data_IF_302760374675
#
_entry.id   IF_302760374675
#
_cell.length_a   1.000
_cell.length_b   1.000
_cell.length_c   1.000
_cell.angle_alpha   90.00
_cell.angle_beta   90.00
_cell.angle_gamma   90.00
#
_symmetry.space_group_name_H-M   'P 1'
#
loop_
_entity.id
_entity.type
_entity.pdbx_description
1 polymer ?
#
# COMPACT_ATOMS: atom_id res chain seq x y z
N UNK A 1 -25.31 21.60 -8.68
CA UNK A 1 -25.01 19.82 -8.07
C UNK A 1 -23.96 19.87 -7.63
N UNK A 2 -23.54 19.02 -6.19
CA UNK A 2 -22.04 18.67 -6.02
C UNK A 2 -21.87 17.44 -7.09
N UNK A 3 -20.68 18.24 -7.65
CA UNK A 3 -19.54 16.81 -8.52
C UNK A 3 -19.31 15.98 -7.78
N UNK A 4 -19.96 14.49 -7.62
CA UNK A 4 -19.72 13.31 -7.11
C UNK A 4 -18.67 12.75 -7.63
N UNK A 5 -17.69 12.10 -6.93
CA UNK A 5 -16.16 11.41 -7.37
C UNK A 5 -16.95 9.81 -7.27
N UNK A 6 -17.33 9.00 -7.91
CA UNK A 6 -16.68 7.34 -7.82
C UNK A 6 -15.50 6.95 -7.68
N UNK A 7 -15.69 6.02 -6.59
CA UNK A 7 -14.30 4.93 -6.89
C UNK A 7 -14.86 3.69 -7.00
N UNK A 8 -13.90 3.54 -7.49
CA UNK A 8 -14.16 1.80 -8.08
C UNK A 8 -12.45 1.27 -8.18
N UNK A 9 -12.35 0.42 -7.10
CA UNK A 9 -11.42 -0.63 -6.42
C UNK A 9 -11.56 -2.41 -7.24
N UNK A 10 -10.25 -2.56 -7.27
CA UNK A 10 -10.37 -3.91 -8.00
C UNK A 10 -11.37 -4.72 -6.74
N UNK A 11 -12.00 -4.41 -5.62
CA UNK A 11 -11.92 -5.32 -4.79
C UNK A 11 -12.11 -4.26 -3.38
N UNK A 12 -13.62 -4.74 -3.14
CA UNK A 12 -14.10 -4.05 -1.79
C UNK A 12 -13.79 -4.78 -0.71
N UNK A 13 -13.32 -6.15 -0.75
CA UNK A 13 -12.81 -6.77 0.18
C UNK A 13 -11.88 -5.89 1.63
N UNK A 14 -12.15 -5.81 2.38
CA UNK A 14 -10.97 -5.04 3.38
C UNK A 14 -10.09 -6.14 3.90
N UNK A 15 -9.83 -7.51 3.59
CA UNK A 15 -8.70 -8.41 3.70
C UNK A 15 -7.54 -7.76 3.21
N UNK A 16 -8.00 -7.13 1.78
CA UNK A 16 -6.90 -7.08 0.75
C UNK A 16 -6.26 -5.42 1.10
N UNK A 17 -5.32 -6.07 1.39
CA UNK A 17 -4.34 -3.99 1.43
C UNK A 17 -4.42 -3.03 0.79
N UNK A 18 -4.56 -3.19 -0.43
CA UNK A 18 -4.93 -2.28 -1.69
C UNK A 18 -6.04 -1.55 -1.34
N UNK A 19 -7.24 -2.58 -1.39
CA UNK A 19 -8.37 -2.18 -1.40
C UNK A 19 -8.35 -1.25 0.32
N UNK A 20 -7.55 -1.56 1.08
CA UNK A 20 -7.73 -0.52 2.60
C UNK A 20 -7.38 0.52 1.88
N UNK A 21 -6.20 0.03 1.61
CA UNK A 21 -4.88 1.90 1.57
C UNK A 21 -5.45 2.49 0.37
N UNK A 22 -5.98 1.91 -0.86
CA UNK A 22 -5.74 2.96 -1.86
C UNK A 22 -6.98 3.39 -1.97
N UNK A 23 -8.57 2.76 -1.39
CA UNK A 23 -9.71 3.36 -1.44
C UNK A 23 -10.31 3.11 -0.06
N UNK A 24 -10.66 2.17 0.73
CA UNK A 24 -11.26 2.56 1.58
C UNK A 24 -11.28 3.17 2.71
N UNK A 25 -9.98 3.11 3.17
CA UNK A 25 -9.39 4.39 4.07
C UNK A 25 -9.45 5.88 3.51
N UNK A 26 -9.07 6.13 2.23
CA UNK A 26 -8.90 7.57 2.07
C UNK A 26 -10.38 7.86 1.37
N UNK A 27 -11.26 7.12 0.84
CA UNK A 27 -12.73 7.11 0.93
C UNK A 27 -13.02 7.79 2.40
N UNK A 28 -13.35 7.09 2.96
CA UNK A 28 -13.91 7.34 4.47
C UNK A 28 -13.53 8.49 5.41
N UNK A 29 -12.14 8.99 5.26
CA UNK A 29 -11.52 9.88 5.18
C UNK A 29 -11.70 11.38 4.61
N UNK A 30 -12.08 11.10 3.34
CA UNK A 30 -12.49 12.07 2.46
C UNK A 30 -14.34 12.51 3.15
N UNK A 31 -15.04 11.00 3.39
CA UNK A 31 -16.68 11.49 3.59
C UNK A 31 -16.20 11.79 4.85
N UNK A 32 -15.90 11.64 5.79
CA UNK A 32 -15.96 12.80 7.13
C UNK A 32 -15.79 13.60 7.14
N UNK A 33 -15.15 14.44 6.24
CA UNK A 33 -14.41 15.46 6.00
C UNK A 33 -15.84 16.44 5.37
N UNK A 34 -16.79 15.62 4.77
CA UNK A 34 -17.76 16.37 3.57
C UNK A 34 -17.57 16.33 2.30
N UNK A 35 -16.35 15.45 1.55
CA UNK A 35 -16.38 15.58 0.70
C UNK A 35 -17.03 14.56 -0.46
N UNK A 36 -17.64 15.16 -1.41
CA UNK A 36 -18.71 14.21 -2.12
C UNK A 36 -18.13 12.57 -3.17
N UNK A 37 -17.22 11.93 -2.20
CA UNK A 37 -16.67 11.07 -2.60
C UNK A 37 -17.44 9.60 -2.51
N UNK A 38 -17.68 8.41 -3.40
CA UNK A 38 -18.24 7.44 -3.09
C UNK A 38 -17.81 6.18 -3.55
N UNK A 39 -18.09 4.75 -2.67
CA UNK A 39 -17.70 3.64 -3.90
C UNK A 39 -18.62 3.96 -5.05
N UNK A 40 -18.24 3.54 -6.66
CA UNK A 40 -18.55 3.70 -7.44
C UNK A 40 -20.13 2.93 -7.58
N UNK A 41 -21.16 3.66 -7.71
CA UNK A 41 -22.18 2.72 -8.21
C UNK A 41 -22.70 3.00 -9.68
N UNK A 42 -22.66 1.64 -10.52
CA UNK A 42 -22.98 1.62 -11.77
C UNK A 42 -24.63 2.17 -11.82
N UNK A 43 -25.38 1.92 -10.95
CA UNK A 43 -27.02 2.82 -11.28
C UNK A 43 -27.16 4.05 -11.54
N UNK A 44 -26.12 4.77 -10.96
CA UNK A 44 -26.21 6.29 -10.70
C UNK A 44 -25.03 7.14 -11.66
N UNK A 45 -24.85 6.77 -13.22
CA UNK A 45 -23.69 7.00 -13.81
C UNK A 45 -23.47 8.21 -14.06
N UNK A 46 -24.87 8.65 -14.04
CA UNK A 46 -24.92 10.31 -14.37
C UNK A 46 -24.50 11.61 -13.15
N UNK A 47 -24.27 11.06 -12.16
CA UNK A 47 -23.53 12.07 -11.38
C UNK A 47 -22.58 12.17 -10.63
N UNK A 48 -21.55 10.71 -11.39
CA UNK A 48 -19.95 11.36 -11.59
C UNK A 48 -19.05 12.37 -12.34
N UNK A 49 -18.80 13.16 -11.53
CA UNK A 49 -18.01 14.08 -12.66
C UNK A 49 -16.69 13.42 -12.61
N UNK A 50 -16.25 12.74 -12.26
CA UNK A 50 -14.80 11.96 -11.94
C UNK A 50 -15.36 10.72 -11.98
N UNK A 51 -14.23 8.99 -12.11
CA UNK A 51 -14.32 8.24 -11.35
C UNK A 51 -12.95 7.67 -10.96
N UNK A 52 -12.61 7.12 -10.52
CA UNK A 52 -11.09 6.53 -9.79
C UNK A 52 -10.87 5.03 -9.85
N UNK A 53 -10.16 4.35 -10.64
CA UNK A 53 -10.04 2.99 -11.21
C UNK A 53 -8.96 2.56 -10.59
N UNK A 54 -9.10 2.30 -9.40
CA UNK A 54 -8.18 1.62 -8.57
C UNK A 54 -7.44 0.43 -8.70
N UNK A 55 -6.28 -0.22 -9.78
CA UNK A 55 -6.05 -1.59 -10.14
C UNK A 55 -6.83 -2.25 -10.91
N UNK A 56 -8.06 -1.63 -11.56
CA UNK A 56 -9.56 -1.73 -12.57
C UNK A 56 -8.82 -1.66 -13.91
N UNK A 57 -8.62 -2.55 -14.52
CA UNK A 57 -8.61 -2.77 -16.37
C UNK A 57 -8.62 -3.92 -17.14
N UNK A 58 -10.24 -4.67 -16.73
CA UNK A 58 -10.56 -5.58 -17.37
C UNK A 58 -11.70 -4.33 -18.79
N UNK A 59 -11.46 -5.62 -19.53
CA UNK A 59 -12.30 -4.71 -20.59
C UNK A 59 -13.54 -4.42 -20.10
N UNK A 60 -14.30 -5.00 -19.65
CA UNK A 60 -15.72 -4.72 -19.25
C UNK A 60 -15.58 -2.90 -18.49
N UNK A 61 -14.47 -2.65 -17.76
CA UNK A 61 -14.30 -1.43 -17.03
C UNK A 61 -13.69 -0.43 -17.75
N UNK A 62 -12.95 -0.39 -18.97
CA UNK A 62 -12.17 0.03 -19.73
C UNK A 62 -13.42 0.20 -20.81
N UNK A 63 -14.24 -0.27 -21.32
CA UNK A 63 -15.74 0.02 -21.83
C UNK A 63 -16.25 0.76 -21.27
N UNK A 64 -16.32 0.86 -20.14
CA UNK A 64 -17.49 1.63 -18.99
C UNK A 64 -16.50 3.09 -19.14
N UNK A 65 -15.41 3.10 -18.77
CA UNK A 65 -14.78 4.30 -18.77
C UNK A 65 -14.71 4.94 -19.88
N UNK A 66 -14.94 4.38 -20.86
CA UNK A 66 -14.68 5.03 -22.60
C UNK A 66 -16.34 5.89 -22.32
N UNK A 67 -17.22 5.11 -22.10
CA UNK A 67 -18.61 5.38 -21.99
C UNK A 67 -18.77 6.89 -21.41
N UNK A 68 -18.17 6.92 -19.63
CA UNK A 68 -18.29 7.50 -19.09
C UNK A 68 -17.83 8.96 -19.27
N UNK A 69 -15.90 8.86 -20.25
CA UNK A 69 -15.84 10.11 -20.84
C UNK A 69 -16.32 10.55 -21.84
N UNK A 70 -17.18 10.01 -22.41
CA UNK A 70 -17.57 10.25 -23.45
C UNK A 70 -19.22 11.34 -22.92
N UNK A 71 -19.88 11.09 -21.47
CA UNK A 71 -20.87 11.92 -21.23
C UNK A 71 -20.18 12.58 -20.38
N UNK A 72 -18.78 12.86 -20.21
CA UNK A 72 -18.34 14.49 -19.81
C UNK A 72 -17.43 14.15 -18.27
N UNK A 73 -17.74 12.17 -17.59
CA UNK A 73 -16.65 12.34 -16.56
C UNK A 73 -15.38 12.21 -16.56
N UNK A 74 -14.38 12.62 -15.73
CA UNK A 74 -12.99 12.15 -16.03
C UNK A 74 -12.66 11.03 -15.09
N UNK A 75 -11.56 10.41 -15.76
CA UNK A 75 -11.41 8.67 -15.56
C UNK A 75 -10.10 9.41 -15.05
N UNK A 76 -9.83 9.26 -13.54
CA UNK A 76 -8.51 8.53 -13.10
C UNK A 76 -7.97 7.45 -12.81
N UNK A 77 -7.31 6.79 -13.00
CA UNK A 77 -6.61 5.65 -13.00
C UNK A 77 -5.45 5.51 -11.86
N UNK A 78 -5.59 4.85 -11.07
CA UNK A 78 -4.55 4.31 -10.19
C UNK A 78 -3.98 2.78 -10.28
N UNK A 79 -2.68 3.04 -9.95
CA UNK A 79 -1.91 1.46 -9.96
C UNK A 79 -1.19 1.92 -8.82
N UNK A 80 -1.00 0.54 -8.27
CA UNK A 80 0.00 0.37 -6.71
C UNK A 80 0.84 -0.66 -6.88
N UNK A 81 1.04 -1.48 -7.84
CA UNK A 81 2.09 -2.97 -7.83
C UNK A 81 2.30 -3.25 -9.86
N UNK A 82 3.56 -2.82 -10.02
CA UNK A 82 4.52 -3.35 -11.42
C UNK A 82 3.81 -4.45 -11.74
N UNK A 83 2.47 -4.21 -12.64
CA UNK A 83 1.56 -4.77 -13.37
C UNK A 83 2.63 -4.99 -14.51
N UNK A 84 3.49 -4.64 -14.67
CA UNK A 84 4.24 -4.78 -16.41
C UNK A 84 5.04 -5.76 -16.15
N UNK A 85 5.75 -5.80 -15.02
CA UNK A 85 6.33 -7.26 -14.74
C UNK A 85 6.18 -8.58 -15.09
N UNK A 86 6.78 -9.31 -15.91
CA UNK A 86 6.42 -10.69 -15.99
C UNK A 86 7.52 -11.53 -16.26
N UNK A 87 8.37 -11.69 -15.29
CA UNK A 87 9.35 -12.70 -15.53
C UNK A 87 9.37 -14.09 -16.51
N UNK A 88 8.16 -14.55 -16.54
CA UNK A 88 7.66 -15.80 -17.28
C UNK A 88 7.25 -16.05 -18.44
N UNK A 89 6.95 -14.91 -18.89
CA UNK A 89 6.50 -14.87 -20.32
C UNK A 89 5.36 -15.54 -20.97
N UNK A 90 4.25 -15.01 -19.73
CA UNK A 90 3.23 -15.51 -19.26
C UNK A 90 2.22 -14.82 -20.54
N UNK A 91 1.22 -15.84 -21.33
CA UNK A 91 0.80 -14.88 -22.71
C UNK A 91 -0.01 -14.40 -21.60
N UNK A 92 -1.03 -14.89 -20.85
CA UNK A 92 -1.93 -13.94 -19.79
C UNK A 92 -1.72 -12.93 -19.27
N UNK A 93 -0.66 -12.44 -18.88
CA UNK A 93 0.27 -11.89 -18.49
C UNK A 93 0.65 -10.46 -19.35
N UNK A 94 0.91 -10.94 -20.82
CA UNK A 94 1.12 -10.08 -21.56
C UNK A 94 -0.26 -9.47 -22.04
N UNK A 95 -1.01 -10.01 -22.22
CA UNK A 95 -2.94 -9.08 -22.21
C UNK A 95 -3.33 -8.31 -21.09
N UNK A 96 -2.70 -8.86 -20.14
CA UNK A 96 -3.08 -7.80 -18.72
C UNK A 96 -2.49 -6.91 -19.25
N UNK A 97 -0.85 -6.36 -19.54
CA UNK A 97 -0.20 -5.26 -19.47
C UNK A 97 -0.75 -4.58 -20.77
N UNK A 98 -1.62 -4.99 -21.93
CA UNK A 98 -1.85 -4.42 -23.32
C UNK A 98 -3.13 -3.67 -22.84
N UNK A 99 -3.79 -4.94 -21.90
CA UNK A 99 -5.33 -3.73 -21.39
C UNK A 99 -4.90 -2.73 -20.06
N UNK A 100 -3.65 -2.62 -19.30
CA UNK A 100 -2.75 -1.91 -19.01
C UNK A 100 -3.47 -0.44 -19.37
N UNK A 101 -1.48 -0.53 -20.43
CA UNK A 101 -1.92 0.19 -20.97
C UNK A 101 -2.73 0.81 -21.56
N UNK A 102 -3.96 0.10 -22.37
CA UNK A 102 -5.18 0.90 -23.13
C UNK A 102 -6.11 2.12 -21.80
N UNK A 103 -5.95 1.06 -20.42
CA UNK A 103 -6.93 2.26 -19.70
C UNK A 103 -5.97 3.36 -19.36
N UNK A 104 -4.49 3.18 -19.06
CA UNK A 104 -3.64 4.11 -18.65
C UNK A 104 -3.60 5.63 -19.83
N UNK A 105 -3.54 5.24 -21.12
CA UNK A 105 -3.92 5.80 -22.23
C UNK A 105 -5.21 6.28 -22.04
N UNK A 106 -6.60 5.80 -21.66
CA UNK A 106 -7.60 6.23 -21.92
C UNK A 106 -8.01 7.40 -20.56
N UNK A 107 -7.05 7.26 -19.41
CA UNK A 107 -7.52 7.88 -18.26
C UNK A 107 -6.99 9.60 -18.36
N UNK A 108 -7.86 10.32 -17.78
CA UNK A 108 -7.37 11.75 -18.06
C UNK A 108 -6.30 12.44 -16.73
N UNK A 109 -6.42 11.66 -15.70
CA UNK A 109 -5.46 11.23 -14.66
C UNK A 109 -4.61 10.32 -14.36
N UNK A 110 -3.47 10.14 -14.20
CA UNK A 110 -2.43 8.86 -13.40
C UNK A 110 -2.09 9.16 -12.02
N UNK A 111 -2.21 7.87 -11.62
CA UNK A 111 -1.90 7.85 -10.28
C UNK A 111 -0.41 6.14 -9.97
N UNK A 112 0.28 6.97 -9.25
CA UNK A 112 1.23 5.93 -8.96
C UNK A 112 1.04 5.91 -7.31
N UNK A 113 1.55 4.68 -6.78
CA UNK A 113 1.94 4.61 -5.29
C UNK A 113 3.00 5.06 -5.18
N UNK A 114 4.25 5.07 -5.82
CA UNK A 114 5.79 5.65 -5.50
C UNK A 114 6.00 5.89 -6.88
N UNK A 115 7.40 6.62 -6.49
CA UNK A 115 8.27 7.53 -7.64
C UNK A 115 9.05 6.45 -8.86
N UNK A 116 9.26 5.44 -8.00
CA UNK A 116 9.92 4.10 -9.20
C UNK A 116 8.75 3.41 -10.38
N UNK A 117 7.12 3.22 -9.38
CA UNK A 117 6.33 2.88 -10.14
C UNK A 117 5.92 3.98 -11.23
N UNK A 118 5.76 5.40 -10.93
CA UNK A 118 5.75 6.42 -11.98
C UNK A 118 6.76 6.24 -13.22
N UNK A 119 7.96 6.59 -12.86
CA UNK A 119 8.79 6.14 -13.65
C UNK A 119 8.67 4.96 -14.46
N UNK A 120 8.01 4.08 -14.15
CA UNK A 120 7.87 2.35 -14.69
C UNK A 120 6.94 2.48 -15.72
N UNK A 121 5.55 3.23 -15.10
CA UNK A 121 4.40 3.65 -15.91
C UNK A 121 4.52 4.92 -16.78
N UNK A 122 5.75 5.59 -16.81
CA UNK A 122 6.18 6.26 -17.70
C UNK A 122 6.99 5.75 -18.88
N UNK A 123 7.83 5.05 -18.69
CA UNK A 123 8.01 3.91 -20.13
C UNK A 123 7.48 3.29 -20.73
N UNK A 124 6.13 2.98 -20.23
CA UNK A 124 5.10 2.14 -20.57
C UNK A 124 4.35 3.15 -21.52
N UNK A 125 4.20 4.68 -21.30
CA UNK A 125 3.39 5.30 -21.98
C UNK A 125 4.20 6.42 -23.26
N UNK A 126 3.46 6.84 -23.68
CA UNK A 126 3.84 8.19 -24.83
C UNK A 126 5.06 9.18 -24.00
N UNK A 127 5.72 9.62 -23.81
CA UNK A 127 6.62 10.43 -22.66
C UNK A 127 6.37 11.86 -22.18
N UNK A 128 5.22 12.43 -22.35
CA UNK A 128 4.51 13.91 -21.99
C UNK A 128 3.02 13.43 -20.64
N UNK A 129 3.18 12.19 -20.43
CA UNK A 129 2.18 12.74 -19.27
C UNK A 129 2.66 12.68 -17.57
N UNK A 130 2.20 13.51 -17.32
CA UNK A 130 2.38 13.24 -15.93
C UNK A 130 1.81 12.69 -15.16
N UNK A 131 2.42 11.83 -14.49
CA UNK A 131 2.17 11.02 -13.00
C UNK A 131 2.08 11.49 -11.45
N UNK A 132 0.59 11.63 -11.11
CA UNK A 132 0.84 11.69 -9.75
C UNK A 132 1.07 10.94 -8.80
N UNK A 133 2.13 10.93 -7.87
CA UNK A 133 2.68 10.33 -6.81
C UNK A 133 1.64 10.11 -6.03
N UNK A 134 0.96 9.13 -5.60
CA UNK A 134 0.25 9.37 -3.87
C UNK A 134 0.49 7.81 -3.26
N UNK A 135 1.34 8.03 -2.31
CA UNK A 135 1.59 6.64 -1.15
C UNK A 135 0.29 6.38 -0.89
N UNK A 136 0.72 5.17 -0.18
CA UNK A 136 0.06 4.21 0.95
C UNK A 136 -0.19 5.17 2.37
N UNK A 137 -1.32 5.48 2.78
CA UNK A 137 -1.22 5.30 4.38
C UNK A 137 -0.87 4.84 5.13
N UNK A 138 -0.82 5.20 6.38
CA UNK A 138 -0.41 3.94 7.46
C UNK A 138 -1.63 3.65 7.99
N UNK A 139 -2.11 2.98 8.40
CA UNK A 139 -4.04 2.74 8.87
C UNK A 139 -3.39 2.30 10.55
N UNK A 140 -4.62 2.87 10.97
CA UNK A 140 -4.69 2.97 12.70
C UNK A 140 -5.77 1.82 13.24
N UNK A 141 -7.03 2.25 12.58
CA UNK A 141 -7.81 1.48 12.76
C UNK A 141 -8.50 0.39 12.04
N UNK A 142 -7.66 -0.67 11.83
CA UNK A 142 -8.08 -2.38 10.91
C UNK A 142 -8.99 -2.98 11.28
N UNK A 143 -9.20 -3.08 13.17
CA UNK A 143 -9.60 -3.84 13.57
C UNK A 143 -11.57 -3.09 13.43
N UNK A 144 -11.53 -1.80 12.94
CA UNK A 144 -13.19 -1.60 12.68
C UNK A 144 -13.49 -2.64 11.07
N UNK A 145 -13.48 -3.39 10.72
CA UNK A 145 -13.63 -4.16 9.50
C UNK A 145 -14.46 -5.30 10.08
N UNK A 146 -15.96 -5.40 9.37
CA UNK A 146 -16.79 -6.76 9.84
C UNK A 146 -16.11 -7.63 9.56
N UNK A 147 -15.69 -8.56 10.50
CA UNK A 147 -15.54 -10.34 10.19
C UNK A 147 -16.84 -10.81 11.02
N UNK A 148 -16.59 -12.04 10.84
CA UNK A 148 -17.63 -12.85 11.51
C UNK A 148 -17.39 -13.13 12.90
N UNK A 149 -18.07 -13.70 13.79
CA UNK A 149 -17.52 -13.20 15.20
C UNK A 149 -16.38 -14.50 15.47
N UNK A 150 -17.41 -15.77 15.21
CA UNK A 150 -16.21 -17.07 15.39
C UNK A 150 -15.07 -16.75 14.57
N UNK A 151 -14.25 -16.14 13.16
CA UNK A 151 -13.15 -15.93 13.32
C UNK A 151 -12.12 -15.11 13.86
N UNK A 152 -13.25 -13.90 14.15
CA UNK A 152 -12.01 -12.92 15.58
C UNK A 152 -11.91 -13.57 16.91
N UNK A 153 -12.76 -14.91 17.05
CA UNK A 153 -12.36 -15.66 18.30
C UNK A 153 -11.34 -16.45 18.04
N UNK A 154 -11.28 -16.94 17.02
CA UNK A 154 -10.35 -17.67 16.87
C UNK A 154 -9.04 -17.12 16.45
N UNK A 155 -8.82 -16.60 15.78
CA UNK A 155 -7.78 -15.02 15.89
C UNK A 155 -7.26 -15.03 17.29
N UNK A 156 -8.20 -14.58 18.10
CA UNK A 156 -7.80 -13.81 19.38
C UNK A 156 -7.42 -15.07 20.15
N UNK A 157 -7.80 -16.63 20.41
CA UNK A 157 -7.42 -17.52 20.93
C UNK A 157 -5.62 -18.15 20.21
N UNK A 158 -5.62 -17.46 18.71
CA UNK A 158 -4.01 -17.74 18.18
C UNK A 158 -3.16 -16.90 18.76
N UNK A 159 -3.88 -15.55 18.81
CA UNK A 159 -2.77 -14.20 19.51
C UNK A 159 -2.71 -14.54 20.76
N UNK A 160 -3.21 -15.36 21.73
CA UNK A 160 -3.19 -15.03 23.24
C UNK A 160 -2.50 -16.17 23.36
N UNK A 161 -2.45 -17.28 22.65
CA UNK A 161 -1.09 -18.55 22.48
C UNK A 161 -0.29 -17.90 22.50
N UNK A 162 0.23 -17.15 20.93
CA UNK A 162 1.52 -16.67 20.65
C UNK A 162 2.09 -15.66 21.60
N UNK A 163 1.07 -14.53 22.39
CA UNK A 163 1.74 -13.36 23.44
C UNK A 163 2.06 -14.41 24.34
N UNK A 164 1.56 -15.45 25.32
CA UNK A 164 2.00 -16.15 26.09
C UNK A 164 3.50 -16.62 25.85
N UNK A 165 3.60 -17.25 24.62
CA UNK A 165 5.16 -18.04 23.86
C UNK A 165 6.01 -16.59 24.11
N UNK A 166 5.98 -15.25 24.01
CA UNK A 166 6.68 -14.28 23.68
C UNK A 166 7.24 -13.95 25.08
N UNK A 167 6.42 -13.55 25.80
CA UNK A 167 6.31 -13.48 27.30
C UNK A 167 7.09 -14.23 27.85
N UNK A 168 7.19 -15.44 27.56
CA UNK A 168 8.18 -16.85 28.08
C UNK A 168 9.71 -16.36 27.48
N UNK A 169 9.91 -15.77 25.69
CA UNK A 169 11.06 -15.24 25.47
C UNK A 169 11.55 -14.14 26.15
N UNK A 170 10.71 -13.22 26.28
CA UNK A 170 11.47 -11.90 27.10
C UNK A 170 11.64 -12.41 28.51
N UNK A 171 10.96 -13.12 29.50
CA UNK A 171 11.33 -13.65 30.92
C UNK A 171 12.70 -14.29 30.01
N UNK A 172 13.14 -15.37 29.54
CA UNK A 172 14.56 -15.75 29.06
C UNK A 172 15.52 -15.22 28.28
N UNK A 173 15.38 -13.26 28.24
CA UNK A 173 16.01 -12.06 28.08
C UNK A 173 16.10 -12.41 26.21
N UNK A 174 14.90 -12.83 25.40
CA UNK A 174 15.12 -13.25 23.83
C UNK A 174 14.50 -11.99 23.47
N UNK A 175 14.62 -11.40 23.10
CA UNK A 175 14.47 -10.56 21.80
C UNK A 175 12.99 -10.55 21.11
N UNK A 176 12.34 -9.82 20.43
CA UNK A 176 11.28 -10.30 19.84
C UNK A 176 11.33 -9.52 18.64
N UNK A 177 11.37 -10.56 17.10
CA UNK A 177 11.24 -9.84 16.37
C UNK A 177 10.38 -9.88 15.50
N UNK A 178 9.57 -9.23 14.51
CA UNK A 178 8.37 -9.60 13.41
C UNK A 178 8.59 -9.41 12.36
N UNK A 179 8.21 -10.19 11.62
CA UNK A 179 8.11 -10.05 9.52
C UNK A 179 6.11 -10.23 9.61
N UNK A 180 5.32 -9.30 9.08
CA UNK A 180 4.36 -9.37 8.69
C UNK A 180 3.97 -9.12 6.95
N UNK A 181 3.25 -9.71 6.81
CA UNK A 181 2.57 -9.54 4.96
C UNK A 181 1.93 -10.79 4.02
N UNK A 182 1.67 -10.48 3.30
CA UNK A 182 1.20 -11.07 2.26
C UNK A 182 2.53 -12.49 1.97
N UNK A 183 1.99 -13.90 1.52
CA UNK A 183 2.89 -14.99 1.58
C UNK A 183 3.66 -14.58 0.07
N UNK A 184 3.40 -13.94 -0.69
CA UNK A 184 4.07 -13.33 -2.21
C UNK A 184 2.72 -13.78 -3.00
N UNK A 185 3.68 -13.63 -4.47
CA UNK A 185 2.69 -13.76 -5.57
C UNK A 185 3.44 -14.72 -6.08
N UNK A 186 2.17 -15.70 -6.95
CA UNK A 186 2.78 -16.72 -7.96
C UNK A 186 3.59 -16.21 -9.11
N UNK A 187 3.45 -14.88 -9.12
CA UNK A 187 3.93 -14.02 -10.48
C UNK A 187 5.45 -13.58 -10.52
N UNK A 188 5.39 -13.12 -8.96
CA UNK A 188 6.76 -12.29 -9.00
C UNK A 188 7.74 -12.79 -7.42
N UNK A 189 9.06 -13.34 -7.52
CA UNK A 189 9.37 -13.73 -6.19
C UNK A 189 9.11 -12.20 -5.32
N UNK A 190 8.88 -12.71 -3.87
CA UNK A 190 8.81 -12.00 -2.77
C UNK A 190 7.95 -12.54 -2.00
N UNK A 191 7.77 -11.86 -0.55
CA UNK A 191 7.20 -11.90 0.15
C UNK A 191 7.35 -12.77 1.15
N UNK A 192 7.30 -14.06 1.82
CA UNK A 192 7.34 -14.50 3.12
C UNK A 192 8.83 -15.49 2.81
N UNK A 193 8.80 -15.73 1.82
CA UNK A 193 10.25 -16.56 1.08
C UNK A 193 11.13 -15.68 1.12
N UNK A 194 11.28 -14.52 1.05
CA UNK A 194 12.13 -13.34 1.53
C UNK A 194 12.97 -13.39 2.60
N UNK A 195 12.35 -14.08 3.83
CA UNK A 195 12.65 -14.30 5.51
C UNK A 195 13.72 -15.65 5.05
N UNK A 196 14.08 -16.66 4.09
CA UNK A 196 15.22 -17.44 3.64
C UNK A 196 16.72 -16.69 3.24
N UNK A 197 16.25 -15.59 2.25
CA UNK A 197 17.61 -14.71 2.34
C UNK A 197 18.28 -14.56 3.79
N UNK A 198 17.48 -14.03 5.01
CA UNK A 198 18.38 -13.89 6.13
C UNK A 198 18.31 -14.29 6.98
N UNK A 199 17.64 -15.54 6.78
CA UNK A 199 18.32 -17.40 7.54
C UNK A 199 19.55 -17.39 8.37
N UNK A 200 20.88 -17.41 7.32
CA UNK A 200 21.68 -17.36 7.92
C UNK A 200 22.29 -16.73 8.90
N UNK A 201 22.25 -14.76 8.70
CA UNK A 201 22.17 -13.73 9.70
C UNK A 201 21.61 -13.74 10.85
N UNK A 202 20.36 -14.35 10.95
CA UNK A 202 19.11 -14.32 11.99
C UNK A 202 19.47 -15.24 12.88
N UNK A 203 20.18 -16.72 12.23
CA UNK A 203 20.76 -17.95 13.29
C UNK A 203 22.20 -17.86 13.85
N UNK A 204 22.80 -16.86 13.16
CA UNK A 204 23.97 -16.36 13.55
C UNK A 204 24.02 -15.31 14.61
N UNK A 205 22.78 -14.77 14.43
CA UNK A 205 22.85 -13.38 15.73
C UNK A 205 22.17 -13.91 16.87
N UNK A 206 21.86 -15.01 16.30
CA UNK A 206 21.02 -15.80 17.62
C UNK A 206 21.63 -15.99 18.46
N UNK A 207 22.61 -16.55 18.21
CA UNK A 207 23.95 -17.26 19.07
C UNK A 207 24.89 -16.35 20.12
N UNK A 208 24.44 -14.88 20.06
CA UNK A 208 24.90 -13.96 20.94
C UNK A 208 24.01 -13.16 21.39
N UNK A 209 23.11 -13.15 20.73
CA UNK A 209 21.75 -12.17 20.75
C UNK A 209 20.47 -13.22 20.77
N UNK A 210 20.03 -13.61 22.30
CA UNK A 210 18.64 -14.57 21.67
C UNK A 210 17.86 -13.49 21.17
N UNK A 211 17.24 -14.45 20.23
CA UNK A 211 15.82 -13.51 19.63
C UNK A 211 14.82 -14.52 19.02
N UNK A 212 13.76 -14.00 19.11
CA UNK A 212 12.35 -15.18 18.73
C UNK A 212 11.84 -13.98 17.10
N UNK A 213 11.08 -15.04 16.12
CA UNK A 213 11.00 -14.44 15.29
C UNK A 213 9.37 -14.61 14.94
N UNK A 214 8.11 -13.68 15.25
CA UNK A 214 7.32 -13.96 14.69
C UNK A 214 6.69 -13.64 13.32
N UNK A 215 5.63 -14.63 12.50
CA UNK A 215 5.55 -14.56 10.72
C UNK A 215 4.48 -14.26 10.98
N UNK A 216 3.67 -13.07 11.12
CA UNK A 216 2.20 -12.81 10.63
C UNK A 216 1.56 -12.56 9.04
N UNK A 217 0.80 -13.82 8.94
CA UNK A 217 0.77 -13.92 7.15
C UNK A 217 -0.20 -14.58 7.03
N UNK A 218 -1.11 -14.74 5.51
CA UNK A 218 -1.84 -15.35 5.38
C UNK A 218 -1.23 -17.04 4.73
N UNK A 219 -0.49 -17.50 4.86
CA UNK A 219 -0.73 -18.88 4.57
C UNK A 219 0.42 -19.66 5.54
N UNK A 220 0.07 -20.48 6.37
CA UNK A 220 0.30 -21.29 7.10
C UNK A 220 1.64 -22.35 6.96
N UNK A 221 1.20 -22.79 5.49
CA UNK A 221 1.87 -24.31 5.33
C UNK A 221 2.85 -23.85 4.50
N UNK A 222 3.37 -22.11 3.78
CA UNK A 222 4.54 -21.65 3.74
C UNK A 222 5.05 -21.52 4.87
N UNK A 223 4.68 -21.14 6.06
CA UNK A 223 5.99 -20.65 7.41
C UNK A 223 6.07 -21.96 7.57
N UNK A 224 5.22 -23.21 8.27
CA UNK A 224 5.64 -24.44 8.27
C UNK A 224 6.66 -25.48 7.36
N UNK A 225 6.90 -25.08 6.52
CA UNK A 225 8.11 -25.40 5.59
C UNK A 225 8.98 -24.94 5.16
N UNK A 226 8.95 -23.54 5.46
CA UNK A 226 10.11 -22.54 5.02
C UNK A 226 10.27 -22.07 6.54
N UNK A 227 9.97 -21.68 7.55
CA UNK A 227 10.39 -20.48 8.26
C UNK A 227 10.43 -21.78 9.67
N UNK A 228 9.84 -22.28 9.69
CA UNK A 228 9.03 -23.22 11.33
C UNK A 228 10.69 -23.96 11.39
N UNK A 229 11.57 -24.69 10.50
CA UNK A 229 12.85 -24.99 10.61
C UNK A 229 14.15 -24.38 11.32
N UNK A 230 13.95 -23.28 11.29
CA UNK A 230 15.03 -22.21 11.25
C UNK A 230 15.65 -22.55 13.25
N UNK A 231 16.79 -22.58 13.17
CA UNK A 231 17.44 -23.21 14.56
C UNK A 231 17.33 -22.04 15.30
N UNK A 232 16.29 -21.15 15.77
CA UNK A 232 15.93 -20.32 16.60
C UNK A 232 13.90 -20.28 16.27
N UNK A 233 13.78 -19.78 17.92
CA UNK A 233 12.56 -19.59 18.10
C UNK A 233 11.77 -19.27 17.19
N UNK A 234 10.46 -19.89 16.32
CA UNK A 234 9.80 -19.09 15.50
C UNK A 234 8.28 -19.33 15.85
N UNK A 235 7.16 -18.15 15.39
CA UNK A 235 6.11 -18.51 15.95
C UNK A 235 5.28 -18.12 14.93
N UNK A 236 3.66 -18.24 14.44
CA UNK A 236 2.96 -18.23 13.23
C UNK A 236 2.17 -17.82 13.79
N UNK A 237 1.12 -16.46 13.01
CA UNK A 237 0.40 -16.26 13.91
C UNK A 237 -0.68 -15.81 12.39
N UNK A 238 -1.65 -16.11 11.97
CA UNK A 238 -2.65 -15.64 10.78
C UNK A 238 -2.92 -14.11 10.81
N UNK A 239 -2.90 -13.73 9.98
CA UNK A 239 -3.33 -12.06 9.87
C UNK A 239 -4.69 -12.21 9.96
N UNK A 240 -5.83 -11.64 10.90
CA UNK A 240 -6.42 -10.88 11.40
C UNK A 240 -6.48 -9.39 11.69
N UNK A 241 -7.82 -8.87 11.13
CA UNK A 241 -7.89 -7.33 11.46
C UNK A 241 -7.78 -7.30 13.18
N UNK A 242 -8.61 -7.93 13.43
CA UNK A 242 -8.49 -7.43 15.53
C UNK A 242 -7.56 -7.96 15.80
N UNK A 243 -6.32 -8.86 15.87
CA UNK A 243 -5.28 -9.13 16.24
C UNK A 243 -4.23 -8.54 15.82
N UNK A 244 -3.79 -7.97 14.43
CA UNK A 244 -2.82 -7.64 13.85
C UNK A 244 -1.64 -6.46 14.26
N UNK A 245 -2.60 -4.90 14.77
CA UNK A 245 -1.79 -4.85 15.62
C UNK A 245 -1.12 -4.49 16.81
N UNK A 246 -2.22 -5.16 17.69
CA UNK A 246 -1.86 -5.61 18.89
C UNK A 246 -0.92 -6.48 19.03
N UNK A 247 -0.76 -8.05 17.39
CA UNK A 247 0.19 -8.05 17.94
C UNK A 247 1.47 -7.89 17.10
N UNK A 248 1.58 -6.74 16.27
CA UNK A 248 3.23 -6.01 15.50
C UNK A 248 3.41 -4.80 16.70
N UNK A 249 2.91 -4.53 17.75
CA UNK A 249 2.76 -3.90 18.69
C UNK A 249 3.82 -4.15 20.10
N UNK A 250 3.83 -6.00 20.03
CA UNK A 250 3.95 -6.78 21.20
C UNK A 250 5.84 -7.10 20.96
N UNK A 251 6.29 -6.99 19.88
CA UNK A 251 7.65 -7.00 18.99
C UNK A 251 8.70 -5.94 19.60
N UNK A 252 9.80 -6.10 19.54
CA UNK A 252 10.82 -4.59 19.50
C UNK A 252 11.61 -4.31 17.81
N UNK A 253 11.36 -5.38 17.04
CA UNK A 253 11.82 -5.32 15.76
C UNK A 253 11.07 -5.32 14.97
N UNK A 254 11.25 -4.83 13.67
CA UNK A 254 10.47 -4.98 12.16
C UNK A 254 11.43 -5.77 11.45
N UNK A 255 11.48 -7.19 10.50
CA UNK A 255 12.23 -7.42 9.77
C UNK A 255 11.62 -7.61 8.48
N UNK A 256 12.18 -6.18 7.79
CA UNK A 256 11.27 -6.50 6.15
C UNK A 256 12.39 -6.74 4.97
N UNK A 257 13.03 -8.46 5.20
CA UNK A 257 13.13 -8.32 3.89
C UNK A 257 12.80 -8.52 2.15
N UNK A 258 12.86 -8.19 1.16
CA UNK A 258 12.28 -7.81 0.24
C UNK A 258 13.39 -8.37 -0.81
N UNK A 259 13.29 -9.44 -1.94
CA UNK A 259 14.05 -9.62 -3.29
C UNK A 259 13.90 -8.45 -4.29
N UNK A 260 15.00 -8.14 -4.99
CA UNK A 260 15.09 -6.98 -5.76
C UNK A 260 14.79 -7.22 -6.62
N UNK A 261 13.52 -7.12 -7.62
CA UNK A 261 13.52 -7.48 -8.84
C UNK A 261 12.17 -6.01 -9.33
N UNK A 262 12.20 -6.46 -10.71
CA UNK A 262 11.52 -4.65 -11.00
C UNK A 262 9.93 -4.89 -10.65
N UNK A 263 9.29 -5.84 -9.85
CA UNK A 263 7.53 -5.96 -8.92
C UNK A 263 8.15 -5.36 -7.42
N UNK A 264 9.26 -5.75 -6.80
CA UNK A 264 8.87 -5.43 -5.48
C UNK A 264 10.16 -3.94 -5.77
N UNK A 265 10.80 -3.53 -6.30
CA UNK A 265 11.26 -1.86 -6.02
C UNK A 265 9.98 -1.00 -6.29
N UNK A 266 9.33 -1.39 -6.85
CA UNK A 266 8.19 -0.29 -6.87
C UNK A 266 6.92 -0.48 -5.66
N UNK A 267 7.30 -1.04 -4.86
CA UNK A 267 6.64 -1.14 -3.33
C UNK A 267 6.93 0.28 -2.89
N UNK A 268 5.09 0.30 -2.22
CA UNK A 268 5.00 1.27 -1.34
C UNK A 268 6.25 0.98 0.16
N UNK A 269 6.09 1.89 1.05
CA UNK A 269 6.80 2.42 2.69
C UNK A 269 5.89 1.44 3.17
N UNK A 270 4.76 1.08 3.17
CA UNK A 270 3.81 0.37 3.86
C UNK A 270 3.52 0.05 5.04
N UNK A 271 4.64 -1.51 4.77
CA UNK A 271 5.02 -2.24 6.28
C UNK A 271 6.45 -1.33 6.68
N UNK A 272 7.26 -0.65 6.54
CA UNK A 272 7.96 0.32 7.40
C UNK A 272 7.47 1.24 7.84
N UNK A 273 6.72 1.96 7.41
CA UNK A 273 5.85 3.20 8.05
C UNK A 273 4.78 2.91 8.92
N UNK A 274 4.23 1.94 8.70
CA UNK A 274 3.73 0.85 9.91
C UNK A 274 4.19 0.45 11.01
N UNK A 275 5.38 0.05 10.68
CA UNK A 275 6.29 -0.48 11.42
C UNK A 275 6.67 0.42 13.08
N UNK A 276 6.80 1.30 12.48
CA UNK A 276 7.61 2.98 12.56
C UNK A 276 6.43 3.17 13.69
N UNK A 277 5.58 3.42 13.00
CA UNK A 277 4.25 4.10 13.69
C UNK A 277 4.15 3.42 15.25
N UNK A 278 3.73 1.76 14.86
CA UNK A 278 3.92 1.17 15.57
C UNK A 278 4.72 0.55 17.53
N UNK A 279 5.88 1.57 16.95
CA UNK A 279 6.61 1.85 17.65
C UNK A 279 7.61 0.30 17.65
N UNK A 280 8.39 -0.15 16.36
CA UNK A 280 8.99 -0.68 16.40
C UNK A 280 10.35 0.01 15.20
N UNK A 281 11.40 -0.40 16.04
CA UNK A 281 12.82 -0.05 15.11
C UNK A 281 12.74 -1.57 14.05
N UNK A 282 13.22 -1.15 12.66
CA UNK A 282 13.04 -1.49 11.73
C UNK A 282 14.29 -1.80 11.13
N UNK A 283 14.67 -3.33 10.29
CA UNK A 283 15.94 -3.37 9.55
C UNK A 283 15.46 -4.12 8.46
N UNK A 284 15.57 -3.39 7.38
CA UNK A 284 15.42 -3.61 6.06
C UNK A 284 16.34 -3.79 4.74
N UNK A 285 16.05 -4.34 3.78
CA UNK A 285 16.46 -4.16 2.20
C UNK A 285 16.11 -2.84 2.12
N UNK A 286 17.29 -1.97 1.57
CA UNK A 286 16.98 -0.92 0.48
C UNK A 286 16.01 -0.98 -0.19
N UNK A 287 15.14 -0.17 -0.77
CA UNK A 287 14.28 -0.22 -1.54
C UNK A 287 13.78 1.19 -2.39
N UNK A 288 13.65 1.95 -3.11
CA UNK A 288 13.36 3.62 -3.74
C UNK A 288 12.57 3.96 -2.79
N UNK A 289 11.39 3.68 -1.70
CA UNK A 289 10.71 4.27 -1.29
C UNK A 289 11.28 4.29 0.35
N UNK A 290 11.82 3.39 0.62
CA UNK A 290 12.71 2.91 2.48
C UNK A 290 13.63 4.57 1.79
N UNK A 291 14.12 4.94 1.60
CA UNK A 291 15.27 6.26 1.30
C UNK A 291 14.76 7.17 2.19
N UNK A 292 13.64 7.75 2.13
CA UNK A 292 13.21 8.72 3.01
C UNK A 292 13.31 8.51 4.55
N UNK A 293 13.52 7.47 5.21
CA UNK A 293 13.68 6.66 6.35
C UNK A 293 15.05 6.28 6.77
N UNK A 294 15.98 6.79 6.21
CA UNK A 294 17.45 6.27 5.87
C UNK A 294 17.94 6.25 7.41
N UNK A 295 17.46 7.64 7.92
CA UNK A 295 18.00 8.18 9.54
C UNK A 295 17.23 7.67 10.38
N UNK A 296 16.91 6.89 10.13
CA UNK A 296 15.35 6.48 11.23
C UNK A 296 14.91 4.95 11.07
N UNK A 297 16.06 4.00 10.35
CA UNK A 297 16.31 2.56 10.61
C UNK A 297 17.42 2.20 9.82
N UNK A 298 17.26 1.02 9.89
CA UNK A 298 18.76 0.08 9.37
C UNK A 298 18.65 -0.22 8.01
N UNK A 299 19.20 -0.28 6.84
CA UNK A 299 18.90 -0.54 5.04
C UNK A 299 19.82 -1.05 5.12
N UNK A 300 19.49 -1.73 4.19
CA UNK A 300 20.77 -2.98 3.41
C UNK A 300 21.53 -3.87 4.29
N UNK A 301 22.40 -3.29 5.09
CA UNK A 301 23.24 -4.54 6.27
C UNK A 301 22.28 -5.43 7.83
N UNK A 302 22.16 -5.99 6.94
CA UNK A 302 21.09 -7.05 7.88
C UNK A 302 21.64 -7.41 8.66
N UNK A 303 23.25 -7.98 9.27
CA UNK A 303 23.98 -8.67 10.20
C UNK A 303 24.47 -6.83 11.06
N UNK A 304 24.55 -5.52 10.55
CA UNK A 304 25.23 -4.57 11.61
C UNK A 304 24.22 -4.28 11.90
N UNK A 305 23.35 -4.03 11.14
CA UNK A 305 21.38 -3.07 11.53
C UNK A 305 21.28 -3.96 12.86
N UNK A 306 20.91 -5.05 12.68
CA UNK A 306 20.38 -6.26 13.81
C UNK A 306 21.39 -5.93 15.37
N UNK A 307 22.89 -6.19 14.95
CA UNK A 307 23.38 -5.57 16.27
C UNK A 307 23.68 -4.51 16.60
N UNK A 308 23.17 -3.80 15.81
CA UNK A 308 23.29 -2.24 16.56
C UNK A 308 21.72 -2.06 17.05
N UNK A 309 21.13 -2.89 16.86
CA UNK A 309 19.36 -2.72 17.85
C UNK A 309 19.38 -3.59 18.61
N UNK A 310 20.24 -4.64 18.91
CA UNK A 310 20.00 -5.56 19.70
C UNK A 310 21.35 -5.27 21.15
N UNK A 311 21.50 -4.82 20.99
CA UNK A 311 22.89 -3.86 21.53
C UNK A 311 22.38 -2.74 21.94
N UNK A 312 21.74 -1.65 21.15
CA UNK A 312 21.21 -0.59 21.90
C UNK A 312 19.94 -0.29 21.53
N UNK A 313 19.13 -0.38 22.97
CA UNK A 313 17.59 -0.28 23.09
C UNK A 313 17.26 1.77 23.33
N UNK A 314 18.33 1.98 23.33
CA UNK A 314 18.51 3.82 22.85
C UNK A 314 18.41 4.14 21.81
N UNK A 315 19.47 3.73 21.10
CA UNK A 315 19.32 4.07 19.52
C UNK A 315 17.45 3.51 18.74
N UNK A 316 17.63 2.14 19.63
CA UNK A 316 16.22 1.40 18.67
C UNK A 316 14.79 2.75 19.03
N UNK A 317 14.82 3.58 20.41
CA UNK A 317 13.72 4.24 20.79
C UNK A 317 14.06 5.56 20.06
N UNK A 318 15.59 5.78 20.07
CA UNK A 318 15.83 7.18 18.95
C UNK A 318 15.16 7.10 17.24
N UNK A 319 15.67 5.99 16.76
CA UNK A 319 14.98 5.70 15.22
C UNK A 319 13.65 5.41 15.22
N UNK A 320 13.01 4.89 16.09
CA UNK A 320 11.16 4.69 16.43
C UNK A 320 10.86 6.18 16.10
N UNK A 321 11.46 7.40 17.31
CA UNK A 321 10.87 8.28 17.11
C UNK A 321 10.87 9.44 16.05
N UNK A 322 11.78 9.32 15.32
CA UNK A 322 12.31 10.00 14.03
C UNK A 322 11.50 9.28 13.19
N UNK A 323 11.45 8.01 13.15
CA UNK A 323 10.69 7.77 12.15
C UNK A 323 8.89 7.83 12.19
N UNK A 324 8.46 7.76 13.23
CA UNK A 324 7.11 8.33 13.29
C UNK A 324 6.76 9.62 13.15
N UNK A 325 7.86 10.31 13.48
CA UNK A 325 7.73 11.35 13.19
C UNK A 325 7.75 11.87 11.38
N UNK A 326 8.50 11.07 11.11
CA UNK A 326 8.40 10.91 9.31
C UNK A 326 6.78 10.41 8.68
N UNK A 327 6.60 9.74 9.51
CA UNK A 327 5.15 8.97 9.14
C UNK A 327 4.20 9.94 9.49
N UNK A 328 3.59 10.33 10.67
CA UNK A 328 2.87 11.36 11.07
C UNK A 328 2.82 12.65 9.76
N UNK A 329 3.76 13.08 9.44
CA UNK A 329 3.85 14.08 8.56
C UNK A 329 3.52 13.91 7.42
N UNK A 330 4.01 12.71 6.96
CA UNK A 330 3.98 12.27 5.68
C UNK A 330 2.92 11.38 5.00
N UNK A 331 2.47 10.54 5.83
CA UNK A 331 1.62 9.44 5.54
C UNK A 331 0.74 8.81 6.28
N UNK A 332 0.67 9.75 7.21
CA UNK A 332 -0.94 9.36 8.03
C UNK A 332 -2.14 9.63 7.09
N UNK A 333 -3.43 9.24 7.43
CA UNK A 333 -4.48 9.23 6.54
C UNK A 333 -4.88 10.30 6.10
N UNK A 334 -4.53 11.14 7.46
CA UNK A 334 -5.19 13.00 6.87
C UNK A 334 -4.14 13.25 5.78
N UNK A 335 -3.08 13.34 5.43
CA UNK A 335 -1.79 13.84 4.68
C UNK A 335 -2.42 13.15 3.13
N UNK A 336 -2.45 12.14 3.23
CA UNK A 336 -2.75 11.05 1.93
C UNK A 336 -4.09 11.18 1.51
N UNK A 337 -5.26 11.35 2.52
CA UNK A 337 -6.28 11.95 1.91
C UNK A 337 -6.44 13.78 1.32
N UNK A 338 -5.56 14.17 1.91
CA UNK A 338 -5.08 15.71 1.45
C UNK A 338 -4.62 15.71 0.19
N UNK A 339 -3.38 14.90 -0.55
CA UNK A 339 -3.08 14.90 -1.74
C UNK A 339 -4.22 14.33 -2.79
N UNK A 340 -5.02 12.97 -2.48
CA UNK A 340 -6.25 12.90 -3.07
C UNK A 340 -7.09 14.06 -3.38
N UNK A 341 -7.41 14.78 -2.49
CA UNK A 341 -8.44 15.55 -2.66
C UNK A 341 -8.01 16.89 -3.26
N UNK A 342 -6.31 16.81 -3.46
CA UNK A 342 -5.74 17.85 -4.46
C UNK A 342 -5.89 17.55 -5.71
N UNK A 343 -6.19 16.00 -5.90
CA UNK A 343 -5.59 15.68 -7.39
C UNK A 343 -7.58 15.91 -8.10
N UNK A 344 -8.37 15.41 -7.24
CA UNK A 344 -9.68 15.50 -7.73
C UNK A 344 -9.86 17.05 -8.22
N UNK A 345 -9.71 17.98 -6.81
CA UNK A 345 -10.08 19.23 -7.40
C UNK A 345 -9.18 20.01 -8.67
N UNK A 346 -8.19 19.61 -8.70
CA UNK A 346 -7.28 19.99 -10.07
C UNK A 346 -7.87 19.27 -11.28
N UNK A 347 -8.33 17.98 -11.01
CA UNK A 347 -9.03 17.07 -12.44
C UNK A 347 -10.51 17.61 -12.40
N UNK A 348 -11.47 18.40 -11.32
CA UNK A 348 -12.70 18.52 -11.67
C UNK A 348 -12.37 20.45 -12.29
N UNK A 349 -12.04 21.07 -11.83
CA UNK A 349 -11.26 22.34 -12.28
C UNK A 349 -10.98 22.38 -13.77
N UNK A 350 -10.50 21.51 -14.26
CA UNK A 350 -10.28 21.53 -15.87
C UNK A 350 -11.41 21.05 -16.51
N UNK A 351 -12.51 21.03 -15.77
CA UNK A 351 -13.88 20.56 -16.29
C UNK A 351 -14.61 22.24 -16.71
N UNK A 352 -14.53 22.83 -15.70
CA UNK A 352 -14.81 24.19 -15.75
C UNK A 352 -14.15 25.26 -16.89
N UNK A 353 -12.60 24.55 -16.91
CA UNK A 353 -12.15 25.66 -18.23
C UNK A 353 -12.60 24.87 -19.75
N UNK A 354 -13.04 23.83 -19.65
CA UNK A 354 -13.78 23.46 -20.98
C UNK A 354 -15.03 23.41 -21.44
N UNK A 355 -15.61 24.11 -20.55
CA UNK A 355 -17.11 24.49 -20.40
C UNK A 355 -17.34 25.85 -20.85
N UNK A 356 -16.40 26.82 -20.74
CA UNK A 356 -16.61 28.19 -20.89
C UNK A 356 -16.88 28.43 -22.57
N UNK A 357 -17.53 28.67 -22.78
CA UNK A 357 -17.70 29.23 -24.28
C UNK A 357 -16.16 30.31 -24.75
N UNK A 358 -16.47 29.50 -26.08
CA UNK A 358 -15.25 30.37 -26.99
C UNK A 358 -15.28 31.51 -27.14
N UNK A 359 -14.19 32.48 -27.21
CA UNK A 359 -14.40 33.83 -27.00
C UNK A 359 -14.93 34.54 -28.87
N UNK A 360 -15.04 33.89 -29.77
CA UNK A 360 -15.87 34.08 -30.90
C UNK A 360 -17.08 33.82 -30.71
N UNK A 361 -17.73 33.60 -29.71
CA UNK A 361 -19.33 33.09 -30.01
C UNK A 361 -19.69 34.36 -29.11
N UNK A 362 -19.53 35.59 -29.05
CA UNK A 362 -19.28 36.88 -28.47
C UNK A 362 -19.76 37.84 -29.80
N UNK A 363 -19.07 37.69 -30.84
CA UNK A 363 -19.28 38.68 -31.79
C UNK A 363 -20.52 38.47 -32.84
N UNK A 364 -21.70 38.82 -32.41
CA UNK A 364 -22.68 38.03 -33.14
C UNK A 364 -23.67 39.31 -32.60
N UNK A 365 -23.70 40.32 -32.41
CA UNK A 365 -24.72 41.22 -31.87
C UNK A 365 -24.37 43.03 -32.19
N UNK A 366 -25.15 43.23 -32.86
CA UNK A 366 -25.81 44.43 -33.41
C UNK A 366 -24.52 45.53 -34.51
N UNK A 367 -25.04 45.86 -35.70
CA UNK A 367 -25.22 47.00 -36.70
C UNK A 367 -26.50 46.91 -37.64
N UNK A 368 -27.68 47.21 -36.87
CA UNK A 368 -28.40 47.89 -37.45
C UNK A 368 -29.08 48.97 -36.23
N UNK A 369 -29.08 50.14 -37.54
CA UNK A 369 -29.84 51.29 -37.08
C UNK A 369 -28.34 52.52 -36.50
N UNK A 370 -27.71 53.05 -37.76
CA UNK A 370 -28.05 55.04 -37.95
C UNK A 370 -27.98 54.93 -39.13
#
# INVERSE_FOLDING_TARGET
MSAWIGWKPRSCDPRVASSRLRCLGPLAELQSRGYPVELFEPRHLDRYAAIVYSKVYDDASYHQALELRRKGSRIIFDLCDNHFYNPRSLKYWEEARERLRRMMTLADALVASTEALAETMQRELAPDRAITVIGDPVETAIDNYPMPRWRRWLALRQWASVLAKLKVDQNQGRTPLVWFGNHGSPYAEGGMLDLQRIRPVMEQINRQYPISVTVISNSRWKYERSIKPWALPTYYLSWHPATFLHAVRAHAIAVIPISHNPFTLCKSNNRLALALHEGLAVVADMIPSYREFGKACCLGDWEAGLKRYLADPHLRTAHVALGKAIVDDQWSMPRVADRWQKLFDRVLAKNNIASAPHPKDRAGLSYREL
#
